data_IF_950949975039
#
_entry.id   IF_950949975039
#
_cell.length_a   1.000
_cell.length_b   1.000
_cell.length_c   1.000
_cell.angle_alpha   90.00
_cell.angle_beta   90.00
_cell.angle_gamma   90.00
#
_symmetry.space_group_name_H-M   'P 1'
#
loop_
_entity.id
_entity.type
_entity.pdbx_description
1 polymer ?
#
# COMPACT_ATOMS: atom_id res chain seq x y z
N UNK A 1 -31.43 2.17 24.34
CA UNK A 1 -31.60 1.33 23.40
C UNK A 1 -30.29 2.36 21.93
N UNK A 2 -30.33 3.60 21.75
CA UNK A 2 -29.73 4.30 20.78
C UNK A 2 -28.26 4.38 20.80
N UNK A 3 -27.37 3.71 22.35
CA UNK A 3 -25.69 3.37 22.34
C UNK A 3 -25.64 1.84 21.56
N UNK A 4 -26.98 0.63 21.20
CA UNK A 4 -26.49 -0.19 20.79
C UNK A 4 -26.07 -0.30 19.37
N UNK A 5 -27.11 0.77 18.90
CA UNK A 5 -27.27 0.69 17.37
C UNK A 5 -25.95 1.54 16.88
N UNK A 6 -25.04 2.86 17.78
CA UNK A 6 -24.40 3.21 17.22
C UNK A 6 -22.99 2.36 17.34
N UNK A 7 -22.81 1.39 18.46
CA UNK A 7 -21.73 0.37 17.98
C UNK A 7 -21.96 -0.12 16.71
N UNK A 8 -23.03 -0.99 16.93
CA UNK A 8 -23.09 -1.79 15.63
C UNK A 8 -23.21 -1.07 14.13
N UNK A 9 -23.80 0.42 14.45
CA UNK A 9 -23.40 1.08 12.83
C UNK A 9 -21.64 1.53 12.65
N UNK A 10 -21.21 1.82 13.97
CA UNK A 10 -19.56 1.87 14.24
C UNK A 10 -18.54 0.18 13.54
N UNK A 11 -19.52 -0.75 14.37
CA UNK A 11 -18.52 -2.04 13.94
C UNK A 11 -19.04 -2.34 12.61
N UNK A 12 -20.29 -2.10 11.46
CA UNK A 12 -20.53 -2.21 10.48
C UNK A 12 -19.61 -1.45 9.92
N UNK A 13 -19.35 -0.60 9.97
CA UNK A 13 -18.42 0.64 9.08
C UNK A 13 -17.21 0.47 9.24
N UNK A 14 -16.58 -0.68 10.38
CA UNK A 14 -15.23 -0.80 10.35
C UNK A 14 -15.44 -2.31 9.81
N UNK A 15 -15.95 -3.25 9.92
CA UNK A 15 -15.73 -4.77 9.30
C UNK A 15 -16.27 -4.27 8.04
N UNK A 16 -17.02 -3.16 7.28
CA UNK A 16 -17.09 -2.78 5.94
C UNK A 16 -15.80 -2.39 5.40
N UNK A 17 -14.89 -1.55 6.17
CA UNK A 17 -13.40 -0.79 5.97
C UNK A 17 -12.55 -1.85 6.41
N UNK A 18 -12.41 -3.21 6.27
CA UNK A 18 -11.26 -3.80 7.00
C UNK A 18 -9.80 -3.59 5.69
N UNK A 19 -10.45 -3.30 4.91
CA UNK A 19 -9.34 -3.24 4.10
C UNK A 19 -8.66 -1.94 4.15
N UNK A 20 -9.45 -1.02 4.87
CA UNK A 20 -8.77 0.56 5.01
C UNK A 20 -7.43 0.22 6.29
N UNK A 21 -7.74 -1.11 7.09
CA UNK A 21 -7.38 -0.95 7.89
C UNK A 21 -6.20 -2.16 8.05
N UNK A 22 -6.38 -2.98 7.35
CA UNK A 22 -5.75 -4.01 6.83
C UNK A 22 -3.93 -3.70 6.35
N UNK A 23 -4.23 -2.43 5.62
CA UNK A 23 -3.10 -2.13 4.45
C UNK A 23 -2.19 -1.39 5.41
N UNK A 24 -2.65 0.08 6.36
CA UNK A 24 -1.45 0.69 6.94
C UNK A 24 -0.94 -0.65 8.07
N UNK A 25 -1.70 -1.60 8.52
CA UNK A 25 -0.84 -2.59 9.31
C UNK A 25 0.09 -3.75 8.55
N UNK A 26 -0.32 -3.86 7.14
CA UNK A 26 1.00 -4.72 6.23
C UNK A 26 1.84 -3.50 5.37
N UNK A 27 1.73 -2.22 5.43
CA UNK A 27 2.79 -1.21 5.17
C UNK A 27 3.88 -1.31 6.58
N UNK A 28 3.40 -1.09 7.40
CA UNK A 28 4.25 -1.29 8.82
C UNK A 28 4.69 -2.23 9.18
N UNK A 29 4.09 -3.70 8.87
CA UNK A 29 4.70 -4.93 8.78
C UNK A 29 5.67 -4.93 7.56
N UNK A 30 5.64 -4.48 6.55
CA UNK A 30 6.90 -4.24 5.85
C UNK A 30 8.04 -3.13 5.54
N UNK A 31 7.20 -2.17 6.16
CA UNK A 31 8.52 -1.85 7.01
C UNK A 31 9.32 -2.43 8.06
N UNK A 32 8.96 -3.27 8.94
CA UNK A 32 9.63 -4.06 9.80
C UNK A 32 10.35 -5.10 9.26
N UNK A 33 10.27 -5.87 8.31
CA UNK A 33 10.54 -6.89 7.89
C UNK A 33 11.41 -6.25 6.68
N UNK A 34 11.50 -5.15 6.13
CA UNK A 34 12.14 -5.08 5.12
C UNK A 34 13.55 -3.94 5.35
N UNK A 35 13.65 -2.83 6.54
CA UNK A 35 14.27 -1.93 6.70
C UNK A 35 14.96 -2.35 8.24
N UNK A 36 14.37 -3.25 9.34
CA UNK A 36 15.36 -3.71 10.80
C UNK A 36 15.87 -4.96 10.55
N UNK A 37 17.22 -4.73 10.53
CA UNK A 37 18.09 -6.08 11.06
C UNK A 37 17.59 -6.77 12.18
N UNK A 38 17.78 -7.58 12.17
CA UNK A 38 17.94 -8.91 11.47
C UNK A 38 16.90 -9.29 10.88
N UNK A 39 15.62 -9.37 10.83
CA UNK A 39 14.38 -9.13 9.98
C UNK A 39 14.59 -9.18 8.38
N UNK A 40 15.50 -8.40 8.15
CA UNK A 40 15.74 -8.22 6.46
C UNK A 40 16.60 -8.75 5.56
N UNK A 41 17.19 -10.05 6.74
CA UNK A 41 18.01 -11.13 6.04
C UNK A 41 17.02 -11.99 5.40
N UNK A 42 16.47 -12.55 5.48
CA UNK A 42 15.15 -13.99 5.69
C UNK A 42 14.51 -13.27 4.31
N UNK A 43 13.72 -14.41 4.25
CA UNK A 43 12.49 -14.79 2.84
C UNK A 43 11.76 -13.92 3.09
N UNK A 44 11.12 -13.28 4.34
CA UNK A 44 10.17 -12.54 4.97
C UNK A 44 10.78 -11.45 4.32
N UNK A 45 11.06 -10.61 4.15
CA UNK A 45 11.65 -9.43 3.25
C UNK A 45 11.15 -9.84 1.65
N UNK A 46 11.26 -10.67 1.33
CA UNK A 46 10.31 -10.71 -0.08
C UNK A 46 9.05 -11.02 -0.17
N UNK A 47 8.52 -11.77 0.54
CA UNK A 47 7.16 -11.59 0.67
C UNK A 47 6.44 -10.31 1.48
N UNK A 48 7.26 -9.64 1.91
CA UNK A 48 6.57 -8.27 1.94
C UNK A 48 6.96 -7.12 1.09
N UNK A 49 8.07 -6.89 1.01
CA UNK A 49 8.59 -6.43 -0.43
C UNK A 49 7.58 -6.59 -1.59
N UNK A 50 7.30 -7.79 -1.89
CA UNK A 50 6.48 -7.70 -3.10
C UNK A 50 5.11 -7.39 -3.12
N UNK A 51 3.98 -7.54 -2.52
CA UNK A 51 3.21 -6.68 -2.32
C UNK A 51 3.23 -5.32 -2.15
N UNK A 52 4.22 -4.83 -1.37
CA UNK A 52 4.71 -3.84 -0.95
C UNK A 52 5.10 -2.43 -2.35
N UNK A 53 5.38 -2.99 -3.17
CA UNK A 53 6.38 -2.88 -4.48
C UNK A 53 5.37 -3.04 -5.77
N UNK A 54 4.26 -3.74 -5.74
CA UNK A 54 3.78 -3.82 -7.08
C UNK A 54 2.22 -3.70 -6.89
N UNK A 55 1.73 -3.70 -5.70
CA UNK A 55 0.35 -3.90 -4.94
C UNK A 55 -0.40 -2.64 -4.79
N UNK A 56 0.39 -2.54 -3.52
CA UNK A 56 -0.22 -1.61 -2.41
C UNK A 56 0.10 -0.34 -3.04
N UNK A 57 1.00 0.40 -3.47
CA UNK A 57 0.52 1.68 -3.57
C UNK A 57 -0.07 2.02 -4.78
N UNK A 58 0.08 1.02 -5.43
CA UNK A 58 -1.49 1.64 -7.10
C UNK A 58 -2.63 1.45 -6.14
N UNK A 59 -2.89 0.60 -5.54
CA UNK A 59 -4.24 0.18 -5.11
C UNK A 59 -4.87 0.81 -3.98
N UNK A 60 -3.59 2.00 -3.09
CA UNK A 60 -4.14 2.92 -2.23
C UNK A 60 -4.65 4.32 -3.14
N UNK A 61 -3.52 4.29 -4.43
CA UNK A 61 -4.06 5.17 -5.21
C UNK A 61 -5.77 5.32 -5.86
N UNK A 62 -5.77 4.17 -6.27
CA UNK A 62 -6.80 3.52 -7.07
C UNK A 62 -8.11 3.86 -6.09
N UNK A 63 -7.87 3.33 -4.79
CA UNK A 63 -8.95 3.41 -3.50
C UNK A 63 -9.15 4.78 -3.29
N UNK A 64 -8.36 6.01 -3.45
CA UNK A 64 -8.03 7.12 -3.67
C UNK A 64 -9.03 8.21 -4.82
N UNK A 65 -8.87 8.00 -6.03
CA UNK A 65 -9.30 8.21 -7.66
C UNK A 65 -10.67 7.53 -7.58
N UNK A 66 -10.85 6.26 -7.09
CA UNK A 66 -12.43 5.40 -7.26
C UNK A 66 -12.96 5.31 -6.06
N UNK A 67 -13.49 5.81 -5.08
CA UNK A 67 -13.82 5.53 -3.80
C UNK A 67 -14.82 4.79 -3.78
N UNK A 68 -16.01 4.91 -5.09
CA UNK A 68 -17.18 4.51 -4.95
C UNK A 68 -17.59 2.55 -5.48
N UNK A 69 -18.32 1.94 -4.83
CA UNK A 69 -18.15 0.56 -5.22
C UNK A 69 -19.37 0.68 -6.03
N UNK A 70 -18.38 0.21 -7.58
CA UNK A 70 -18.99 -0.08 -8.59
C UNK A 70 -18.25 0.85 -9.78
N UNK A 71 -17.34 1.19 -9.31
CA UNK A 71 -16.72 2.43 -10.56
C UNK A 71 -15.50 2.02 -11.09
N UNK A 72 -15.08 0.53 -10.47
CA UNK A 72 -14.38 -0.54 -11.09
C UNK A 72 -14.84 -1.88 -10.98
N UNK A 73 -14.87 -2.54 -12.12
CA UNK A 73 -15.02 -3.82 -11.50
C UNK A 73 -13.41 -4.50 -10.86
N UNK A 74 -13.47 -5.93 -10.27
CA UNK A 74 -12.80 -5.94 -9.34
C UNK A 74 -11.31 -6.71 -9.96
N UNK A 75 -11.67 -7.04 -11.41
CA UNK A 75 -10.29 -6.89 -12.45
C UNK A 75 -9.91 -5.85 -12.55
N UNK A 76 -10.49 -4.98 -12.88
CA UNK A 76 -10.22 -3.68 -13.20
C UNK A 76 -9.09 -2.77 -12.29
N UNK A 77 -10.06 -2.76 -11.10
CA UNK A 77 -9.49 -2.55 -9.45
C UNK A 77 -8.24 -3.32 -9.51
N UNK A 78 -7.51 -4.36 -9.49
CA UNK A 78 -6.56 -5.21 -9.66
C UNK A 78 -5.26 -4.77 -10.62
N UNK A 79 -5.92 -4.94 -12.16
CA UNK A 79 -5.13 -4.43 -12.85
C UNK A 79 -4.29 -3.00 -12.85
N UNK A 80 -5.24 -2.21 -12.77
CA UNK A 80 -4.73 -1.17 -12.23
C UNK A 80 -4.19 -0.98 -11.19
N UNK A 81 -4.03 -1.27 -9.98
CA UNK A 81 -3.96 -0.94 -9.06
C UNK A 81 -1.78 -2.07 -9.34
N UNK A 82 -1.43 -2.60 -9.70
CA UNK A 82 -0.53 -3.39 -10.59
C UNK A 82 0.28 -1.81 -11.54
N UNK A 83 -0.92 -1.91 -12.77
CA UNK A 83 -0.03 -1.02 -13.79
C UNK A 83 0.26 0.48 -12.80
N UNK A 84 -0.67 0.71 -12.50
CA UNK A 84 -0.50 2.22 -10.98
C UNK A 84 0.97 2.05 -10.37
N UNK A 85 1.03 0.59 -9.45
CA UNK A 85 2.25 0.25 -8.62
C UNK A 85 3.75 0.35 -9.21
N UNK A 86 3.63 0.06 -10.27
CA UNK A 86 4.97 0.18 -11.47
C UNK A 86 5.13 1.63 -11.80
N UNK A 87 4.36 2.53 -12.21
CA UNK A 87 4.30 3.49 -13.04
C UNK A 87 4.99 4.81 -11.78
N UNK A 88 4.19 4.59 -10.51
CA UNK A 88 5.00 4.97 -9.24
C UNK A 88 6.16 5.12 -9.19
N UNK A 89 6.36 3.50 -8.88
CA UNK A 89 7.73 2.64 -8.59
C UNK A 89 9.38 3.94 -9.56
N UNK A 90 8.68 3.08 -11.25
CA UNK A 90 9.76 3.59 -12.42
C UNK A 90 9.68 5.29 -11.90
N UNK A 91 8.48 6.17 -11.41
CA UNK A 91 9.07 7.47 -11.50
C UNK A 91 9.41 7.76 -10.14
N UNK A 92 9.43 7.03 -9.33
CA UNK A 92 10.25 7.49 -8.15
C UNK A 92 11.48 6.90 -8.20
N UNK A 93 12.11 5.74 -8.97
CA UNK A 93 13.59 5.62 -9.32
C UNK A 93 13.88 6.60 -10.46
N UNK A 94 13.02 7.23 -11.72
CA UNK A 94 13.49 8.33 -11.92
C UNK A 94 13.79 9.67 -11.00
N UNK A 95 12.86 10.14 -10.54
CA UNK A 95 12.91 11.20 -9.54
C UNK A 95 14.21 11.15 -8.71
N UNK A 96 14.64 10.25 -8.27
CA UNK A 96 16.03 9.45 -7.41
C UNK A 96 17.19 10.00 -7.99
N UNK A 97 17.17 9.58 -9.58
CA UNK A 97 17.82 9.55 -10.32
C UNK A 97 18.40 10.85 -10.80
N UNK A 98 17.31 11.71 -11.02
CA UNK A 98 17.53 12.67 -11.64
C UNK A 98 17.84 14.17 -9.83
N UNK A 99 17.76 13.63 -8.73
CA UNK A 99 18.00 14.25 -7.83
C UNK A 99 19.96 13.47 -7.60
N UNK A 100 20.30 13.19 -8.43
CA UNK A 100 21.59 13.52 -8.46
C UNK A 100 22.18 14.86 -8.19
N UNK A 101 22.35 15.20 -6.97
CA UNK A 101 22.81 16.21 -6.57
C UNK A 101 23.01 16.53 -4.93
N UNK A 102 22.85 15.84 -3.81
CA UNK A 102 22.40 15.60 -2.75
C UNK A 102 23.26 13.95 -2.13
N UNK A 103 22.96 12.99 -2.96
CA UNK A 103 23.26 11.56 -2.60
C UNK A 103 24.46 11.53 -3.30
N UNK A 104 25.34 11.83 -4.07
CA UNK A 104 26.55 11.21 -4.69
C UNK A 104 27.33 10.14 -3.54
N UNK A 105 27.31 9.05 -3.38
CA UNK A 105 28.48 8.90 -2.68
C UNK A 105 29.89 8.48 -3.82
N UNK A 106 30.95 9.59 -3.65
CA UNK A 106 32.24 9.67 -4.63
C UNK A 106 31.95 11.01 -5.23
N UNK A 107 32.49 11.57 -4.58
CA UNK A 107 34.03 12.79 -4.87
C UNK A 107 35.27 12.28 -4.32
#
# INVERSE_FOLDING_TARGET
MKKIRIIEYLKNRLINNLDLIFIPILVILAIIFILIPPFNQGFLRIIFALPLLLFLPGYMLIAIIFPKRGELSSIERFTFSIGFSIAITVFDGFGLNYTDGVLSPIR
#
